data_IF_396277157269
#
_entry.id   IF_396277157269
#
_cell.length_a   1.000
_cell.length_b   1.000
_cell.length_c   1.000
_cell.angle_alpha   90.00
_cell.angle_beta   90.00
_cell.angle_gamma   90.00
#
_symmetry.space_group_name_H-M   'P 1'
#
loop_
_entity.id
_entity.type
_entity.pdbx_description
1 polymer ?
#
# COMPACT_ATOMS: atom_id res chain seq x y z
N UNK A 1 -15.42 -4.24 -0.71
CA UNK A 1 -14.06 -3.30 -0.96
C UNK A 1 -14.88 -1.83 -2.00
N UNK A 2 -15.73 -2.28 -3.21
CA UNK A 2 -15.89 -0.79 -3.59
C UNK A 2 -16.44 -0.02 -2.92
N UNK A 3 -17.48 -0.60 -1.89
CA UNK A 3 -18.15 0.78 -0.84
C UNK A 3 -16.77 1.29 -0.14
N UNK A 4 -15.77 0.24 0.49
CA UNK A 4 -15.01 0.89 1.44
C UNK A 4 -13.85 1.77 0.77
N UNK A 5 -14.21 1.94 -0.71
CA UNK A 5 -13.00 3.04 -1.05
C UNK A 5 -13.35 4.30 -1.38
N UNK A 6 -15.08 4.30 -1.33
CA UNK A 6 -15.86 5.83 -1.83
C UNK A 6 -15.43 6.69 -0.50
N UNK A 7 -15.47 6.54 1.00
CA UNK A 7 -15.01 7.29 1.74
C UNK A 7 -13.62 7.99 1.90
N UNK A 8 -12.35 7.09 1.28
CA UNK A 8 -11.38 7.75 1.25
C UNK A 8 -10.81 8.27 0.04
N UNK A 9 -11.64 8.62 -1.23
CA UNK A 9 -11.68 8.90 -2.33
C UNK A 9 -12.43 10.37 -2.24
N UNK A 10 -13.82 10.64 -1.49
CA UNK A 10 -14.46 11.84 -0.97
C UNK A 10 -13.08 12.86 0.08
N UNK A 11 -12.62 12.04 1.34
CA UNK A 11 -11.53 12.81 1.95
C UNK A 11 -10.73 13.19 1.57
N UNK A 12 -9.84 12.27 0.66
CA UNK A 12 -8.93 13.09 -0.20
C UNK A 12 -9.64 14.18 -1.18
N UNK A 13 -10.42 14.57 -2.39
CA UNK A 13 -11.06 15.48 -3.03
C UNK A 13 -11.18 16.59 -2.23
N UNK A 14 -11.93 16.41 -0.61
CA UNK A 14 -12.03 17.22 -0.02
C UNK A 14 -10.93 17.82 0.37
N UNK A 15 -9.59 16.81 1.07
CA UNK A 15 -8.74 17.61 1.63
C UNK A 15 -7.65 18.14 0.58
N UNK A 16 -7.77 17.57 -0.55
CA UNK A 16 -6.62 18.40 -1.65
C UNK A 16 -7.01 20.06 -1.78
N UNK A 17 -8.76 20.30 -1.87
CA UNK A 17 -8.99 21.31 -2.62
C UNK A 17 -8.58 22.14 -0.96
N UNK A 18 -8.88 21.59 0.34
CA UNK A 18 -8.51 22.39 1.72
C UNK A 18 -7.27 22.75 1.51
N UNK A 19 -6.23 22.00 0.90
CA UNK A 19 -4.79 22.09 0.91
C UNK A 19 -4.77 23.48 0.10
N UNK A 20 -5.25 24.27 -0.77
CA UNK A 20 -5.48 24.97 -1.47
C UNK A 20 -5.12 24.51 -3.27
N UNK A 21 -5.22 23.19 -3.52
CA UNK A 21 -4.60 22.21 -4.98
C UNK A 21 -5.81 23.01 -5.66
N UNK A 22 -5.51 23.34 -6.67
CA UNK A 22 -6.61 23.77 -7.41
C UNK A 22 -7.64 22.29 -8.04
N UNK A 23 -8.60 22.03 -8.28
CA UNK A 23 -9.39 21.01 -8.47
C UNK A 23 -9.16 20.03 -9.37
N UNK A 24 -8.60 20.92 -10.77
CA UNK A 24 -8.14 20.03 -11.73
C UNK A 24 -6.99 19.31 -11.30
N UNK A 25 -5.76 19.86 -10.68
CA UNK A 25 -4.76 19.48 -10.22
C UNK A 25 -5.17 17.65 -8.75
N UNK A 26 -6.20 18.54 -8.24
CA UNK A 26 -6.75 17.13 -7.55
C UNK A 26 -6.95 16.13 -8.22
N UNK A 27 -7.93 16.27 -9.42
CA UNK A 27 -8.58 14.99 -10.31
C UNK A 27 -7.31 14.45 -10.52
N UNK A 28 -6.34 15.36 -11.46
CA UNK A 28 -4.97 14.81 -12.35
C UNK A 28 -4.07 14.04 -11.56
N UNK A 29 -3.79 14.07 -10.48
CA UNK A 29 -3.05 13.51 -9.18
C UNK A 29 -4.05 12.34 -8.66
N UNK A 30 -5.58 12.38 -8.58
CA UNK A 30 -5.76 11.21 -8.45
C UNK A 30 -6.37 9.96 -10.01
N UNK A 31 -5.95 10.64 -10.79
CA UNK A 31 -6.27 9.72 -11.87
C UNK A 31 -4.43 9.20 -11.89
N UNK A 32 -3.01 10.03 -12.09
CA UNK A 32 -2.06 9.69 -12.52
C UNK A 32 -0.98 8.96 -11.08
N UNK A 33 -1.53 8.95 -9.53
CA UNK A 33 -1.06 8.42 -9.09
C UNK A 33 -1.81 7.17 -8.26
N UNK A 34 -3.28 7.83 -8.24
CA UNK A 34 -4.10 6.40 -7.94
C UNK A 34 -3.56 5.53 -6.67
N UNK A 35 -3.71 6.13 -5.52
CA UNK A 35 -2.95 5.36 -4.36
C UNK A 35 -3.30 6.10 -3.16
N UNK A 36 -4.29 5.75 -2.28
CA UNK A 36 -5.05 6.40 -1.50
C UNK A 36 -4.15 6.74 -0.13
N UNK A 37 -3.04 6.17 -0.11
CA UNK A 37 -1.84 6.86 1.25
C UNK A 37 -1.04 7.87 0.90
N UNK A 38 -0.43 7.65 -0.28
CA UNK A 38 0.77 8.83 -1.11
C UNK A 38 -0.18 9.84 -1.66
N UNK A 39 -1.69 10.28 -2.03
CA UNK A 39 -2.26 10.59 -2.08
C UNK A 39 -2.24 11.56 -0.92
N UNK A 40 -2.81 11.31 -0.24
CA UNK A 40 -3.28 11.84 1.47
C UNK A 40 -1.66 12.46 2.04
N UNK A 41 -0.50 11.80 1.56
CA UNK A 41 0.57 12.27 2.45
C UNK A 41 1.05 13.31 1.22
N UNK A 42 0.74 13.35 0.16
CA UNK A 42 1.12 14.17 -1.03
C UNK A 42 0.34 15.75 -0.73
N UNK A 43 -1.11 14.99 -0.44
CA UNK A 43 -1.52 16.57 -0.04
C UNK A 43 -0.91 17.33 1.37
N UNK A 44 -1.00 16.57 2.20
CA UNK A 44 0.26 17.22 3.56
C UNK A 44 1.23 17.42 3.36
N UNK A 45 1.85 17.38 2.46
CA UNK A 45 2.97 18.34 2.08
C UNK A 45 3.09 19.18 0.87
N UNK A 46 1.86 19.02 0.28
CA UNK A 46 1.61 20.46 -0.63
C UNK A 46 1.27 21.57 0.31
N UNK A 47 0.30 21.14 0.78
CA UNK A 47 -0.35 22.33 2.13
C UNK A 47 0.74 22.61 3.16
N UNK A 48 1.99 21.91 3.24
CA UNK A 48 3.23 22.61 4.23
C UNK A 48 4.06 23.31 2.91
N UNK A 49 3.25 23.34 1.80
CA UNK A 49 4.91 24.06 1.00
C UNK A 49 5.85 23.06 0.66
N UNK A 50 5.59 22.27 0.56
CA UNK A 50 7.01 21.20 0.52
C UNK A 50 7.56 21.40 -0.55
N UNK A 51 8.97 21.07 -0.94
CA UNK A 51 9.59 21.41 -2.72
C UNK A 51 9.34 20.05 -3.33
N UNK A 52 8.70 20.17 -4.67
CA UNK A 52 7.94 19.24 -5.39
C UNK A 52 8.39 17.64 -5.51
N UNK A 53 9.93 17.87 -5.37
CA UNK A 53 11.42 17.00 -5.54
C UNK A 53 10.80 16.32 -4.23
N UNK A 54 10.70 16.96 -3.13
CA UNK A 54 10.59 15.93 -1.77
C UNK A 54 9.57 15.11 -1.92
N UNK A 55 8.30 16.17 -2.26
CA UNK A 55 6.94 15.22 -2.31
C UNK A 55 6.92 13.79 -3.24
N UNK A 56 7.89 14.36 -4.86
CA UNK A 56 7.58 13.07 -5.32
C UNK A 56 8.95 11.63 -5.06
N UNK A 57 9.46 12.11 -4.13
CA UNK A 57 10.37 11.04 -4.11
C UNK A 57 9.69 10.27 -1.99
N UNK A 58 8.94 11.23 -1.91
CA UNK A 58 8.49 10.60 -0.91
C UNK A 58 7.08 9.62 -1.04
N UNK A 59 6.56 10.52 -2.15
CA UNK A 59 5.18 9.33 -2.93
C UNK A 59 5.71 8.17 -3.55
N UNK A 60 6.92 8.21 -4.28
CA UNK A 60 7.48 7.41 -5.20
C UNK A 60 7.81 6.15 -3.89
N UNK A 61 8.88 6.29 -2.52
CA UNK A 61 8.53 5.40 -1.52
C UNK A 61 7.57 4.96 -0.63
N UNK A 62 6.66 5.72 -0.41
CA UNK A 62 5.53 5.14 -0.59
C UNK A 62 4.56 4.07 -1.27
N UNK A 63 4.69 4.19 -2.61
CA UNK A 63 4.47 3.57 -3.93
C UNK A 63 5.53 2.36 -3.35
N UNK A 64 6.27 2.03 -3.42
CA UNK A 64 7.29 1.15 -3.37
C UNK A 64 6.83 -0.29 -3.10
N UNK A 65 5.45 -0.25 -2.47
CA UNK A 65 4.86 -1.34 -1.83
C UNK A 65 3.99 -1.73 -2.97
N UNK A 66 3.16 -0.75 -3.60
CA UNK A 66 3.01 -1.81 -5.47
C UNK A 66 4.11 -2.22 -6.19
N UNK A 67 5.28 -1.96 -5.84
CA UNK A 67 6.48 -2.28 -6.90
C UNK A 67 6.50 -4.76 -5.85
N UNK A 68 6.39 -4.37 -5.14
CA UNK A 68 6.22 -5.60 -4.61
C UNK A 68 4.83 -6.52 -4.21
N UNK A 69 4.30 -5.88 -4.70
CA UNK A 69 2.63 -6.43 -4.86
C UNK A 69 2.60 -7.36 -6.38
N UNK A 70 3.34 -6.05 -7.48
CA UNK A 70 3.61 -6.51 -8.56
C UNK A 70 4.36 -7.82 -8.75
N UNK A 71 5.34 -7.50 -8.00
CA UNK A 71 6.32 -8.97 -7.93
C UNK A 71 5.83 -10.20 -7.30
N UNK A 72 5.01 -9.71 -6.33
CA UNK A 72 3.75 -11.39 -6.09
C UNK A 72 3.17 -11.79 -7.42
N UNK A 73 2.40 -11.10 -7.73
CA UNK A 73 1.48 -11.52 -8.71
C UNK A 73 2.04 -11.48 -9.93
N UNK A 74 3.24 -11.39 -10.23
CA UNK A 74 4.11 -11.14 -11.90
C UNK A 74 4.29 -12.27 -12.22
N UNK A 75 4.77 -13.47 -11.54
CA UNK A 75 4.51 -14.91 -12.12
C UNK A 75 3.30 -15.21 -12.93
N UNK A 76 2.12 -15.29 -12.48
CA UNK A 76 0.74 -15.32 -12.24
C UNK A 76 0.50 -14.57 -13.87
N UNK A 77 0.67 -13.74 -14.18
CA UNK A 77 0.17 -13.03 -15.47
C UNK A 77 1.98 -12.63 -16.39
N UNK A 78 2.40 -13.82 -16.71
CA UNK A 78 3.97 -13.56 -17.15
C UNK A 78 3.30 -14.08 -18.49
N UNK A 79 2.72 -15.01 -18.83
CA UNK A 79 1.93 -15.59 -20.54
C UNK A 79 1.07 -14.27 -20.74
N UNK A 80 1.03 -12.92 -20.36
CA UNK A 80 0.24 -12.35 -21.09
C UNK A 80 1.40 -11.02 -21.85
N UNK A 81 0.92 -10.00 -22.77
CA UNK A 81 1.84 -8.98 -23.15
C UNK A 81 1.75 -7.59 -22.56
N UNK A 82 3.40 -7.21 -22.62
CA UNK A 82 3.34 -6.23 -21.76
C UNK A 82 2.31 -5.37 -21.35
N UNK A 83 1.55 -4.82 -22.27
CA UNK A 83 0.30 -4.07 -22.16
C UNK A 83 -0.28 -3.99 -21.32
N UNK A 84 -0.99 -5.82 -21.00
CA UNK A 84 -2.00 -6.02 -19.98
C UNK A 84 -0.94 -5.68 -18.60
N UNK A 85 0.26 -6.54 -18.74
CA UNK A 85 0.81 -6.15 -17.52
C UNK A 85 0.92 -4.92 -17.17
N UNK A 86 1.19 -3.79 -17.62
CA UNK A 86 1.02 -2.32 -17.59
C UNK A 86 -0.37 -2.00 -16.93
N UNK A 87 -1.34 -2.09 -17.96
CA UNK A 87 -2.52 -2.01 -17.47
C UNK A 87 -3.09 -2.61 -16.11
N UNK A 88 -2.74 -3.45 -15.57
CA UNK A 88 -2.59 -4.22 -13.95
C UNK A 88 -1.73 -3.70 -13.24
N UNK A 89 -0.37 -3.47 -13.37
CA UNK A 89 0.26 -2.71 -12.56
C UNK A 89 -0.45 -1.53 -12.15
N UNK A 90 -0.73 -0.92 -13.35
CA UNK A 90 -1.27 0.67 -13.28
C UNK A 90 -2.92 0.93 -12.42
N UNK A 91 -3.30 -0.74 -12.12
CA UNK A 91 -4.61 -0.31 -11.43
C UNK A 91 -4.58 -1.42 -10.33
N UNK A 92 -3.12 -1.54 -9.95
CA UNK A 92 -2.92 -2.31 -8.72
C UNK A 92 -2.61 -1.34 -7.34
N UNK A 93 -3.60 -1.51 -6.41
CA UNK A 93 -3.74 -0.55 -5.00
C UNK A 93 -3.90 -1.74 -4.60
N UNK A 94 -3.31 -1.37 -2.60
CA UNK A 94 -3.75 -2.21 -1.44
C UNK A 94 -4.95 -3.11 -2.15
N UNK A 95 -6.01 -2.27 -1.99
CA UNK A 95 -7.27 -2.96 -1.83
C UNK A 95 -7.80 -3.99 -3.37
N UNK A 96 -7.25 -3.91 -4.35
CA UNK A 96 -6.80 -4.59 -5.38
C UNK A 96 -6.05 -5.59 -5.27
N UNK A 97 -5.10 -5.35 -4.53
CA UNK A 97 -3.96 -6.83 -4.50
C UNK A 97 -4.69 -7.57 -3.38
N UNK A 98 -5.00 -7.06 -1.85
CA UNK A 98 -5.95 -7.62 -1.14
C UNK A 98 -7.13 -8.70 -2.09
N UNK A 99 -7.77 -8.29 -2.53
CA UNK A 99 -9.15 -9.00 -3.33
C UNK A 99 -8.33 -10.19 -4.25
N UNK A 100 -7.45 -10.06 -4.69
CA UNK A 100 -6.56 -10.92 -5.72
C UNK A 100 -5.89 -11.84 -5.34
N UNK A 101 -5.52 -11.51 -4.13
CA UNK A 101 -4.49 -12.66 -3.63
C UNK A 101 -5.26 -13.50 -2.78
N UNK A 102 -6.78 -13.60 -2.51
CA UNK A 102 -7.36 -14.65 -1.70
C UNK A 102 -8.30 -15.58 -3.35
N UNK A 103 -7.85 -15.11 -4.48
CA UNK A 103 -8.03 -15.98 -5.34
C UNK A 103 -6.76 -16.61 -5.97
N UNK A 104 -5.77 -15.68 -5.63
CA UNK A 104 -4.19 -16.54 -6.21
C UNK A 104 -4.54 -18.28 -6.19
N UNK A 105 -5.04 -18.81 -5.24
CA UNK A 105 -4.75 -19.63 -4.84
C UNK A 105 -5.90 -20.98 -5.85
N UNK A 106 -6.36 -20.51 -6.30
CA UNK A 106 -7.70 -20.68 -7.74
C UNK A 106 -6.86 -21.42 -9.07
N UNK A 107 -6.98 -22.40 -8.57
CA UNK A 107 -6.00 -23.22 -10.06
C UNK A 107 -6.79 -24.05 -10.91
N UNK A 108 -8.41 -23.84 -10.49
CA UNK A 108 -9.00 -24.26 -11.81
C UNK A 108 -9.39 -23.78 -12.95
N UNK A 109 -10.02 -24.39 -14.04
CA UNK A 109 -10.32 -24.21 -15.50
C UNK A 109 -10.17 -22.49 -16.14
N UNK A 110 -10.43 -21.84 -14.86
CA UNK A 110 -11.24 -20.11 -14.43
C UNK A 110 -9.68 -19.40 -14.19
N UNK A 111 -8.84 -20.11 -14.53
CA UNK A 111 -7.51 -19.77 -14.73
C UNK A 111 -7.01 -18.77 -16.24
N UNK A 112 -7.87 -19.02 -17.17
CA UNK A 112 -7.06 -18.73 -18.87
C UNK A 112 -8.19 -17.05 -18.06
N UNK A 113 -9.04 -16.80 -17.38
CA UNK A 113 -9.79 -15.80 -17.49
C UNK A 113 -9.48 -14.66 -16.20
N UNK A 114 -8.43 -15.07 -15.48
CA UNK A 114 -7.99 -14.42 -14.09
C UNK A 114 -7.21 -12.85 -14.64
N UNK A 115 -6.76 -12.75 -15.72
CA UNK A 115 -6.43 -11.16 -15.88
C UNK A 115 -7.86 -10.30 -16.56
N UNK A 116 -8.81 -10.52 -16.54
CA UNK A 116 -10.17 -10.18 -16.81
C UNK A 116 -10.48 -9.58 -15.48
N UNK A 117 -10.82 -10.73 -14.22
CA UNK A 117 -10.88 -10.19 -13.18
C UNK A 117 -9.92 -9.30 -12.45
N UNK A 118 -8.84 -9.66 -12.63
CA UNK A 118 -7.87 -8.49 -12.03
C UNK A 118 -8.04 -7.22 -12.90
N UNK A 119 -8.72 -7.19 -14.37
CA UNK A 119 -8.50 -5.43 -15.38
C UNK A 119 -9.84 -5.30 -14.56
N UNK A 120 -10.76 -5.88 -14.49
CA UNK A 120 -12.81 -5.52 -13.91
C UNK A 120 -12.30 -4.93 -12.37
N UNK A 121 -12.42 -5.88 -11.73
CA UNK A 121 -11.68 -5.57 -10.42
C UNK A 121 -11.02 -4.12 -10.32
N UNK A 122 -9.52 -4.23 -10.87
CA UNK A 122 -9.01 -2.62 -10.41
C UNK A 122 -9.69 -1.69 -11.21
N UNK A 123 -10.24 -2.17 -12.25
CA UNK A 123 -10.71 -0.63 -13.02
C UNK A 123 -12.23 -0.46 -12.42
N UNK A 124 -12.87 -1.14 -11.83
CA UNK A 124 -14.26 -0.96 -10.70
C UNK A 124 -13.99 0.04 -9.64
N UNK A 125 -13.05 -0.67 -8.49
CA UNK A 125 -12.02 0.41 -7.57
C UNK A 125 -11.62 1.69 -8.39
N UNK A 126 -10.64 1.87 -9.62
CA UNK A 126 -10.43 2.58 -10.36
C UNK A 126 -11.66 3.95 -10.75
N UNK A 127 -12.37 3.59 -11.35
CA UNK A 127 -13.45 3.91 -11.45
C UNK A 127 -14.66 4.79 -10.44
N UNK A 128 -14.71 3.81 -9.31
CA UNK A 128 -14.94 4.36 -7.53
C UNK A 128 -14.35 5.71 -7.49
N UNK A 129 -13.12 4.99 -6.93
CA UNK A 129 -12.07 6.15 -7.01
C UNK A 129 -12.49 7.94 -7.45
N UNK A 130 -12.17 7.61 -8.64
CA UNK A 130 -12.04 9.11 -9.43
C UNK A 130 -13.66 9.51 -9.09
N UNK A 131 -14.57 9.00 -9.18
CA UNK A 131 -16.56 9.40 -9.13
C UNK A 131 -16.50 9.78 -7.47
N UNK A 132 -15.62 9.25 -6.50
CA UNK A 132 -15.81 9.53 -4.95
C UNK A 132 -14.72 10.97 -5.29
N UNK A 133 -12.86 10.86 -5.27
CA UNK A 133 -12.96 12.00 -5.87
C UNK A 133 -13.79 13.08 -6.03
N UNK A 134 -13.95 12.82 -7.44
CA UNK A 134 -14.89 14.01 -7.93
C UNK A 134 -15.82 14.89 -6.86
N UNK A 135 -17.01 13.67 -6.27
CA UNK A 135 -17.43 14.53 -5.13
C UNK A 135 -17.09 14.76 -4.03
N UNK A 136 -15.71 14.57 -3.86
CA UNK A 136 -15.21 15.39 -2.89
C UNK A 136 -14.46 16.57 -2.87
N UNK A 137 -13.81 16.43 -4.23
CA UNK A 137 -13.96 18.00 -4.57
C UNK A 137 -14.70 19.30 -4.71
N UNK A 138 -15.78 18.44 -5.44
CA UNK A 138 -16.93 19.58 -5.45
C UNK A 138 -17.60 19.88 -4.28
N UNK A 139 -17.40 18.84 -3.39
CA UNK A 139 -18.12 19.10 -2.12
C UNK A 139 -17.09 20.18 -1.04
N UNK A 140 -16.28 19.56 -0.78
CA UNK A 140 -15.27 20.09 -0.20
C UNK A 140 -15.13 21.38 0.07
N UNK A 141 -15.55 22.42 -1.50
CA UNK A 141 -15.95 23.84 -1.04
C UNK A 141 -16.67 24.13 -0.18
N UNK A 142 -17.56 23.66 0.43
CA UNK A 142 -18.85 23.13 1.09
C UNK A 142 -18.33 22.75 2.52
N UNK A 143 -17.35 22.23 3.00
CA UNK A 143 -16.93 21.41 4.92
C UNK A 143 -16.37 22.92 5.22
N UNK A 144 -17.08 22.50 6.24
CA UNK A 144 -15.97 23.89 7.18
C UNK A 144 -14.59 23.20 7.30
N UNK A 145 -14.25 24.38 7.35
CA UNK A 145 -12.36 24.40 7.47
C UNK A 145 -11.89 23.62 8.89
N UNK A 146 -12.98 24.11 9.49
CA UNK A 146 -12.86 23.56 11.03
C UNK A 146 -12.89 22.11 11.51
N UNK A 147 -13.39 21.27 10.69
CA UNK A 147 -13.59 19.72 10.96
C UNK A 147 -12.23 19.20 10.85
N UNK A 148 -12.11 18.49 11.86
CA UNK A 148 -10.38 17.70 11.97
C UNK A 148 -10.21 16.48 11.09
N UNK A 149 -10.17 16.79 9.68
CA UNK A 149 -10.09 15.75 8.47
C UNK A 149 -8.92 15.37 8.70
N UNK A 150 -7.73 15.81 9.14
CA UNK A 150 -6.63 15.75 8.86
C UNK A 150 -6.06 14.69 10.01
N UNK A 151 -7.05 14.41 10.98
CA UNK A 151 -7.02 13.64 12.85
C UNK A 151 -7.99 12.09 12.15
N UNK A 152 -8.64 12.52 11.35
CA UNK A 152 -9.27 11.13 10.93
C UNK A 152 -8.83 9.98 10.04
N UNK A 153 -7.79 10.85 9.38
CA UNK A 153 -6.60 9.87 8.41
C UNK A 153 -6.00 9.22 9.30
N UNK A 154 -4.82 9.61 10.08
CA UNK A 154 -4.42 8.85 10.52
C UNK A 154 -4.93 7.27 11.56
N UNK A 155 -6.24 8.06 12.09
CA UNK A 155 -6.53 6.96 12.65
C UNK A 155 -7.18 5.89 11.55
N UNK A 156 -8.11 6.18 10.68
CA UNK A 156 -8.44 5.25 9.73
C UNK A 156 -7.36 4.25 9.13
N UNK A 157 -5.78 4.64 8.89
CA UNK A 157 -4.53 3.70 8.56
C UNK A 157 -4.31 3.06 9.50
N UNK A 158 -4.44 3.42 11.32
CA UNK A 158 -4.21 3.07 12.25
C UNK A 158 -5.29 1.33 12.72
N UNK A 159 -6.60 1.93 12.22
CA UNK A 159 -7.66 1.18 12.44
C UNK A 159 -7.37 -0.35 11.39
N UNK A 160 -6.78 -0.26 9.87
CA UNK A 160 -6.58 -0.88 9.22
C UNK A 160 -5.28 -1.49 9.85
N UNK A 161 -4.13 -0.69 10.06
CA UNK A 161 -2.85 -1.75 10.10
C UNK A 161 -2.95 -2.48 10.94
N UNK A 162 -3.55 -1.98 12.46
CA UNK A 162 -3.26 -2.80 13.59
C UNK A 162 -3.99 -4.20 13.72
N UNK A 163 -5.36 -4.51 12.72
CA UNK A 163 -5.49 -6.06 12.78
C UNK A 163 -4.64 -6.71 12.00
N UNK A 164 -4.22 -6.18 11.10
CA UNK A 164 -3.19 -6.38 10.49
C UNK A 164 -1.52 -7.00 11.10
N UNK A 165 -1.04 -6.74 12.56
CA UNK A 165 -0.47 -6.78 12.60
C UNK A 165 -0.15 -8.25 13.87
N UNK A 166 0.09 -9.43 12.55
CA UNK A 166 -0.39 -10.64 13.65
C UNK A 166 0.87 -11.61 13.94
N UNK A 167 2.36 -11.24 13.45
CA UNK A 167 3.52 -11.40 14.11
C UNK A 167 3.98 -10.54 14.47
N UNK A 168 5.21 -10.93 15.41
CA UNK A 168 6.45 -9.99 15.67
C UNK A 168 7.01 -9.18 15.30
N UNK A 169 7.46 -10.19 13.88
CA UNK A 169 8.14 -9.11 13.01
C UNK A 169 7.48 -7.90 12.46
N UNK A 170 5.85 -7.89 12.09
CA UNK A 170 5.39 -6.81 11.66
C UNK A 170 5.01 -6.12 13.39
N UNK A 171 4.81 -6.05 14.29
CA UNK A 171 4.86 -5.87 15.71
C UNK A 171 5.69 -4.92 15.66
N UNK A 172 7.38 -5.32 15.84
CA UNK A 172 8.19 -4.93 15.44
C UNK A 172 8.66 -3.76 14.87
N UNK A 173 8.43 -4.02 13.46
CA UNK A 173 8.66 -3.57 12.26
C UNK A 173 7.67 -1.42 12.81
N UNK A 174 6.36 -1.89 13.10
CA UNK A 174 5.10 -0.92 13.44
C UNK A 174 6.12 0.29 14.51
N UNK A 175 6.35 -0.64 15.72
CA UNK A 175 7.00 -0.08 17.11
C UNK A 175 8.04 0.98 16.57
N UNK A 176 8.91 0.08 15.94
CA UNK A 176 10.45 0.57 15.48
C UNK A 176 9.89 2.27 14.53
N UNK A 177 9.18 1.89 13.65
CA UNK A 177 8.77 3.32 12.71
C UNK A 177 7.96 4.24 13.72
N UNK A 178 7.23 3.99 14.61
CA UNK A 178 6.27 4.43 15.64
C UNK A 178 7.42 5.34 16.62
N UNK A 179 8.14 4.92 16.53
CA UNK A 179 9.30 5.44 17.93
C UNK A 179 10.18 6.45 17.07
N UNK A 180 10.79 5.92 15.57
CA UNK A 180 11.45 6.82 14.77
C UNK A 180 10.79 8.45 14.28
N UNK A 181 9.44 7.94 13.78
CA UNK A 181 7.85 8.65 13.44
C UNK A 181 8.29 10.01 14.65
N UNK A 182 8.22 9.49 16.16
CA UNK A 182 8.04 10.67 17.17
C UNK A 182 9.94 10.98 17.45
N UNK A 183 10.72 10.25 17.26
CA UNK A 183 11.52 10.73 17.45
C UNK A 183 12.56 12.03 16.49
N UNK A 184 12.40 11.70 14.87
CA UNK A 184 12.27 12.64 14.03
C UNK A 184 11.84 13.27 13.47
N UNK A 185 10.25 13.21 14.58
CA UNK A 185 9.31 14.72 14.16
C UNK A 185 9.62 16.11 13.83
N UNK A 186 10.69 16.55 14.60
CA UNK A 186 10.96 18.02 14.38
C UNK A 186 11.83 18.08 12.49
N UNK A 187 11.94 17.07 12.31
CA UNK A 187 13.21 17.18 10.74
C UNK A 187 12.31 17.60 9.69
N UNK A 188 13.07 18.51 8.51
CA UNK A 188 12.73 19.94 7.76
C UNK A 188 12.10 18.33 6.77
N UNK A 189 10.34 18.77 6.22
CA UNK A 189 10.24 18.86 5.10
C UNK A 189 9.54 16.72 5.25
N UNK A 190 9.83 16.75 6.65
CA UNK A 190 8.54 15.57 7.26
C UNK A 190 9.82 13.79 6.97
N UNK A 191 11.15 14.67 6.85
CA UNK A 191 12.10 13.74 6.75
C UNK A 191 12.10 12.54 7.36
N UNK A 192 11.21 12.68 8.72
CA UNK A 192 11.54 11.65 9.74
C UNK A 192 10.29 10.34 9.58
N UNK A 193 9.61 10.79 8.30
CA UNK A 193 8.30 9.31 7.82
C UNK A 193 9.02 8.67 7.01
N UNK A 194 10.38 9.20 6.08
CA UNK A 194 11.27 8.02 5.52
C UNK A 194 12.28 7.33 6.54
N UNK A 195 12.34 8.36 7.46
CA UNK A 195 13.52 7.72 8.43
C UNK A 195 12.88 5.91 9.18
N UNK A 196 11.55 6.96 9.77
CA UNK A 196 10.74 5.68 10.36
C UNK A 196 10.11 4.66 9.32
N UNK A 197 9.78 4.68 8.48
CA UNK A 197 9.80 3.70 6.74
C UNK A 197 10.65 2.80 6.79
N UNK A 198 11.94 3.28 6.94
CA UNK A 198 13.37 2.65 6.44
C UNK A 198 13.71 1.56 7.81
N UNK A 199 13.57 2.53 9.08
CA UNK A 199 13.86 2.11 10.29
C UNK A 199 13.06 0.55 10.45
N UNK A 200 11.76 0.74 10.19
CA UNK A 200 10.54 -0.04 10.61
C UNK A 200 10.76 -1.79 9.66
N UNK A 201 11.43 -1.03 8.03
CA UNK A 201 11.52 -1.79 7.40
C UNK A 201 12.66 -2.97 7.67
N UNK A 202 14.05 -2.33 8.45
CA UNK A 202 14.97 -2.72 8.83
C UNK A 202 14.64 -3.70 9.33
N UNK A 203 13.84 -3.49 10.63
CA UNK A 203 13.56 -4.00 12.10
C UNK A 203 13.00 -5.39 11.64
N UNK A 204 11.77 -5.34 10.74
CA UNK A 204 11.13 -6.42 10.58
C UNK A 204 11.82 -7.40 9.80
N UNK A 205 12.59 -6.72 8.66
CA UNK A 205 13.59 -7.81 7.92
C UNK A 205 14.77 -8.78 8.88
N UNK A 206 14.79 -8.03 9.77
CA UNK A 206 15.94 -8.72 10.90
C UNK A 206 15.09 -9.82 11.42
N UNK A 207 14.30 -9.69 12.08
CA UNK A 207 13.35 -10.60 12.58
C UNK A 207 12.87 -11.36 11.84
N UNK A 208 12.18 -11.14 10.34
CA UNK A 208 12.09 -12.32 9.61
C UNK A 208 13.67 -13.07 9.70
N UNK A 209 14.47 -12.70 9.19
CA UNK A 209 15.61 -13.51 9.08
C UNK A 209 15.93 -14.32 9.63
N UNK A 210 15.68 -14.08 11.54
CA UNK A 210 16.07 -15.05 12.52
C UNK A 210 15.09 -15.76 12.71
N UNK A 211 13.95 -15.94 12.37
CA UNK A 211 12.91 -16.96 11.94
C UNK A 211 13.28 -18.08 10.69
N UNK A 212 14.16 -17.79 10.33
CA UNK A 212 14.29 -18.52 8.61
C UNK A 212 15.99 -19.35 9.26
N UNK A 213 16.19 -19.00 9.82
CA UNK A 213 17.54 -19.45 10.60
C UNK A 213 17.57 -20.52 11.66
N UNK A 214 15.91 -20.20 12.63
CA UNK A 214 15.65 -21.48 13.78
C UNK A 214 15.26 -22.97 13.17
N UNK A 215 14.78 -21.95 11.90
CA UNK A 215 13.58 -23.68 11.16
C UNK A 215 14.78 -24.35 10.13
N UNK A 216 15.96 -24.41 10.15
CA UNK A 216 16.46 -25.45 9.53
C UNK A 216 18.19 -26.23 10.69
N UNK A 217 17.42 -27.05 11.14
CA UNK A 217 18.66 -28.44 11.74
C UNK A 217 18.40 -29.19 10.66
N UNK A 218 19.44 -29.75 9.37
CA UNK A 218 18.73 -31.01 8.65
C UNK A 218 19.35 -32.12 9.70
N UNK A 219 18.11 -32.83 10.18
CA UNK A 219 18.49 -33.90 10.59
C UNK A 219 19.02 -34.70 9.44
N UNK A 220 20.36 -34.86 9.18
CA UNK A 220 20.84 -35.83 8.23
C UNK A 220 21.24 -36.85 9.27
N UNK A 221 20.52 -38.43 9.24
CA UNK A 221 21.46 -39.30 8.14
C UNK A 221 22.82 -39.69 9.15
N UNK A 222 22.66 -40.34 10.05
CA UNK A 222 23.46 -41.94 10.57
C UNK A 222 22.24 -42.93 11.23
N UNK A 223 22.05 -43.87 10.53
CA UNK A 223 23.16 -45.00 9.95
C UNK A 223 22.20 -45.23 9.05
N UNK A 224 22.84 -45.86 8.18
CA UNK A 224 22.15 -46.96 7.08
C UNK A 224 22.52 -48.48 7.09
N UNK A 225 21.56 -49.35 6.91
CA UNK A 225 21.97 -50.59 6.44
C UNK A 225 22.61 -51.41 7.44
N UNK A 226 22.28 -52.70 7.67
CA UNK A 226 22.55 -54.17 7.64
C UNK A 226 22.52 -54.90 9.04
N UNK A 227 21.91 -55.39 9.44
CA UNK A 227 22.22 -56.97 9.85
C UNK A 227 20.56 -57.72 10.04
N UNK A 228 20.43 -58.64 9.09
CA UNK A 228 20.16 -60.08 8.87
C UNK A 228 21.08 -61.21 8.45
N UNK A 229 21.05 -62.07 8.96
CA UNK A 229 21.23 -63.04 8.12
C UNK A 229 20.87 -64.21 9.02
N UNK A 230 20.10 -65.08 8.43
CA UNK A 230 19.67 -66.72 8.44
C UNK A 230 18.17 -66.95 9.99
#
# INVERSE_FOLDING_TARGET
MLLGVVPFGLIYGVLAVGAGMPAWLACAMSAIVFGGASQMILTQLWSAGTPALVIAVTVAMVNLRHALYSATIAPTLAHLPRRWKALIAYLLTDEAFAAMTHRLADTGPRQRYRHWFYFGGGFALWASWQVSTLAGVLVGAQVPRDWPLDFFLPLTFIGIIVPGLKHRAQVAAALVATALAVACFGMPHKLGLMVAALGGIAAGMLLLGRGNLSGKRPAGKDAAVGKEPA
#
